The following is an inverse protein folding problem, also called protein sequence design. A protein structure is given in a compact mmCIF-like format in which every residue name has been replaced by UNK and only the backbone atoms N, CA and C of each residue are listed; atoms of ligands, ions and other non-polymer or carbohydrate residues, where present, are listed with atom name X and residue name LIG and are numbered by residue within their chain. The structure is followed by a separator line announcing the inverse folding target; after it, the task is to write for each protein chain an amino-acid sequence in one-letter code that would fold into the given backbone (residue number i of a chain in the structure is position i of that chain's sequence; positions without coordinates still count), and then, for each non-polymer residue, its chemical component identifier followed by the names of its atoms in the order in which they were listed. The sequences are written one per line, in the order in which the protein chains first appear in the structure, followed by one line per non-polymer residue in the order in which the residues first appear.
data_IF_319901423480
#
_entry.id   IF_319901423480
#
_cell.length_a   1.000
_cell.length_b   1.000
_cell.length_c   1.000
_cell.angle_alpha   90.00
_cell.angle_beta   90.00
_cell.angle_gamma   90.00
#
_symmetry.space_group_name_H-M   'P 1'
#
loop_
_entity.id
_entity.type
_entity.pdbx_description
1 polymer ?
#
# COMPACT_ATOMS: atom_id res chain seq x y z
N UNK A 1 19.32 19.35 -12.24
CA UNK A 1 18.45 19.43 -10.87
C UNK A 1 17.58 17.83 -10.39
N UNK A 2 17.81 17.18 -9.56
CA UNK A 2 16.49 16.65 -9.16
C UNK A 2 14.77 16.48 -9.28
N UNK A 3 13.93 16.34 -9.64
CA UNK A 3 12.49 16.25 -9.60
C UNK A 3 12.17 16.32 -7.73
N UNK A 4 11.05 17.03 -7.45
CA UNK A 4 10.70 16.94 -6.28
C UNK A 4 10.61 15.37 -5.96
N UNK A 5 9.79 14.79 -7.23
CA UNK A 5 9.81 13.23 -7.41
C UNK A 5 10.94 12.29 -7.33
N UNK A 6 11.87 12.67 -7.68
CA UNK A 6 12.92 11.55 -7.44
C UNK A 6 13.73 12.07 -6.34
N UNK A 7 13.83 13.17 -5.55
CA UNK A 7 14.21 13.66 -4.58
C UNK A 7 13.19 12.67 -3.44
N UNK A 8 11.68 12.82 -3.37
CA UNK A 8 10.67 12.03 -2.70
C UNK A 8 11.50 10.19 -2.62
N UNK A 9 11.24 9.70 -3.86
CA UNK A 9 11.69 8.16 -4.08
C UNK A 9 13.10 8.05 -3.46
N UNK A 10 14.44 8.37 -3.68
CA UNK A 10 15.28 8.35 -2.81
C UNK A 10 15.37 8.32 -1.36
N UNK A 11 14.00 9.02 -0.68
CA UNK A 11 14.30 9.11 0.86
C UNK A 11 12.76 7.57 0.84
N UNK A 12 11.87 7.29 0.11
CA UNK A 12 11.18 6.58 0.11
C UNK A 12 11.16 5.41 0.89
N UNK A 13 12.05 4.74 0.59
CA UNK A 13 12.59 2.95 1.34
C UNK A 13 13.35 3.45 2.91
N UNK A 14 14.01 4.00 3.24
CA UNK A 14 14.89 4.47 4.01
C UNK A 14 13.98 5.36 5.23
N UNK A 15 12.97 5.85 4.40
CA UNK A 15 11.77 6.84 6.00
C UNK A 15 10.94 5.87 6.40
N UNK A 16 10.24 4.47 4.96
CA UNK A 16 9.74 3.55 5.69
C UNK A 16 10.36 2.48 6.48
N UNK A 17 12.00 2.10 6.32
CA UNK A 17 12.18 1.54 6.87
C UNK A 17 12.66 1.94 8.89
N UNK A 18 12.85 3.36 8.56
CA UNK A 18 12.65 4.33 10.32
C UNK A 18 11.69 3.93 10.70
N UNK A 19 10.15 4.32 10.05
CA UNK A 19 9.28 4.50 10.85
C UNK A 19 8.69 2.72 11.21
N UNK A 20 9.78 1.60 10.29
CA UNK A 20 9.40 0.23 10.76
C UNK A 20 9.72 0.25 12.04
N UNK A 21 11.24 0.71 12.37
CA UNK A 21 11.90 0.40 13.40
C UNK A 21 11.39 1.29 14.76
N UNK A 22 11.07 2.42 14.29
CA UNK A 22 10.19 3.11 15.64
C UNK A 22 8.92 2.89 15.84
N UNK A 23 8.33 2.09 15.14
CA UNK A 23 6.79 1.24 15.42
C UNK A 23 7.31 0.11 16.63
N UNK A 24 7.90 -0.48 16.14
CA UNK A 24 8.73 -1.17 16.84
C UNK A 24 9.22 -0.93 18.37
N UNK A 25 9.75 -0.20 18.29
CA UNK A 25 10.40 0.52 19.27
C UNK A 25 9.55 1.08 20.19
N UNK A 26 8.45 2.15 19.85
CA UNK A 26 7.39 2.10 20.79
C UNK A 26 6.12 1.21 20.99
N UNK A 27 6.34 0.58 19.78
CA UNK A 27 4.77 -0.33 20.54
C UNK A 27 3.84 0.38 19.81
N UNK A 28 2.66 -0.10 20.55
CA UNK A 28 1.36 0.55 20.40
C UNK A 28 1.23 2.56 21.09
N UNK A 29 1.41 3.12 19.81
CA UNK A 29 1.05 4.52 20.84
C UNK A 29 -0.42 4.64 21.06
N UNK A 30 -0.76 5.01 22.39
CA UNK A 30 -1.70 5.46 22.65
C UNK A 30 -2.54 7.21 22.55
N UNK A 31 -1.44 7.74 22.77
CA UNK A 31 -1.26 9.70 22.79
C UNK A 31 -0.24 9.91 22.28
N UNK A 32 0.38 11.33 21.70
CA UNK A 32 1.29 12.45 21.07
C UNK A 32 1.08 12.92 21.52
N UNK A 33 1.91 13.51 22.91
CA UNK A 33 2.07 15.20 22.76
C UNK A 33 3.03 16.10 22.45
N UNK A 34 2.99 17.11 22.17
CA UNK A 34 4.26 18.43 21.31
C UNK A 34 4.31 19.34 22.61
N UNK A 35 5.18 19.62 22.97
CA UNK A 35 5.31 20.95 23.79
C UNK A 35 6.21 21.67 22.95
N UNK A 36 5.80 22.69 22.34
CA UNK A 36 6.63 24.05 21.85
C UNK A 36 7.22 24.80 22.80
N UNK A 37 8.58 24.59 22.50
CA UNK A 37 9.53 25.68 23.46
C UNK A 37 9.18 27.09 22.83
N UNK A 38 8.89 27.94 23.77
CA UNK A 38 9.05 29.27 23.06
C UNK A 38 10.50 30.03 22.71
N UNK A 39 10.12 30.48 21.70
CA UNK A 39 11.37 31.53 21.05
C UNK A 39 11.72 32.91 22.08
N UNK A 40 12.83 33.27 22.20
CA UNK A 40 13.27 34.01 22.69
C UNK A 40 13.08 35.63 21.43
N UNK A 41 12.80 35.00 20.41
CA UNK A 41 12.62 36.08 19.04
C UNK A 41 10.81 36.53 18.83
N UNK A 42 10.18 36.74 20.33
CA UNK A 42 9.41 37.69 20.35
C UNK A 42 9.33 39.10 20.24
N UNK A 43 10.42 39.17 19.80
CA UNK A 43 11.16 41.00 19.38
C UNK A 43 9.60 40.83 18.78
N UNK A 44 9.18 43.00 19.09
CA UNK A 44 8.26 43.62 18.45
C UNK A 44 8.13 44.07 16.82
N UNK A 45 8.38 43.01 16.12
CA UNK A 45 8.42 43.57 14.46
C UNK A 45 7.93 42.10 13.82
N UNK A 46 7.81 40.59 14.37
CA UNK A 46 6.81 39.91 14.10
C UNK A 46 5.75 40.33 13.63
N UNK A 47 5.26 40.08 12.25
CA UNK A 47 4.21 40.46 11.72
C UNK A 47 3.00 39.02 12.75
N UNK A 48 1.97 40.23 13.30
CA UNK A 48 0.63 39.49 14.49
C UNK A 48 0.19 37.94 13.19
N UNK A 49 0.65 36.80 14.07
CA UNK A 49 0.48 35.40 13.53
C UNK A 49 1.46 34.79 12.61
N UNK A 50 2.59 35.53 12.08
CA UNK A 50 3.70 34.91 11.48
C UNK A 50 4.14 33.75 12.58
N UNK A 51 4.52 32.23 12.00
CA UNK A 51 4.89 31.83 13.04
C UNK A 51 6.56 31.28 13.26
N UNK A 52 7.12 31.36 14.02
CA UNK A 52 8.83 31.26 14.25
C UNK A 52 9.33 30.24 13.90
N UNK A 53 10.22 30.70 13.07
CA UNK A 53 11.38 29.87 11.84
C UNK A 53 12.19 28.74 13.48
N UNK A 54 12.02 26.91 12.61
CA UNK A 54 13.10 26.37 13.69
C UNK A 54 12.34 26.20 14.97
N UNK A 55 11.47 26.45 15.04
CA UNK A 55 10.92 26.07 16.76
C UNK A 55 10.84 24.98 17.13
N UNK A 56 11.51 25.21 18.17
CA UNK A 56 11.92 23.36 18.62
C UNK A 56 10.94 22.79 19.29
N UNK A 57 10.38 21.60 19.91
CA UNK A 57 9.70 20.83 21.01
C UNK A 57 9.81 19.48 21.49
N UNK A 58 9.52 19.36 22.64
CA UNK A 58 9.58 18.42 23.24
C UNK A 58 8.32 17.46 22.26
N UNK A 59 8.73 15.99 22.23
CA UNK A 59 7.98 15.22 21.32
C UNK A 59 7.33 14.27 22.16
N UNK A 60 6.46 14.07 22.86
CA UNK A 60 6.37 13.00 23.86
C UNK A 60 4.97 12.01 22.94
N UNK A 61 6.10 10.72 23.54
CA UNK A 61 4.77 9.17 23.19
C UNK A 61 4.37 9.04 24.24
N UNK A 62 3.05 8.37 24.54
CA UNK A 62 2.12 7.45 25.67
C UNK A 62 1.95 6.19 25.11
N UNK A 63 2.38 5.13 25.62
CA UNK A 63 2.46 4.10 24.85
C UNK A 63 1.82 2.80 25.72
N UNK A 64 1.58 1.66 25.58
CA UNK A 64 1.23 0.55 25.96
C UNK A 64 2.70 -0.07 27.21
N UNK A 65 3.69 -0.13 26.75
CA UNK A 65 5.15 0.34 27.23
C UNK A 65 5.81 1.39 28.29
N UNK A 66 5.06 2.36 28.20
CA UNK A 66 5.46 3.63 28.67
C UNK A 66 5.69 5.02 28.20
N UNK A 67 6.23 5.69 28.48
CA UNK A 67 6.40 7.34 28.05
C UNK A 67 7.52 7.37 27.53
N UNK A 68 8.04 7.49 26.34
CA UNK A 68 9.03 8.29 25.39
C UNK A 68 9.01 9.49 25.12
N UNK A 69 10.53 10.40 25.47
CA UNK A 69 10.46 11.69 24.99
C UNK A 69 11.59 11.80 23.99
N UNK A 70 11.32 12.56 23.17
CA UNK A 70 12.52 13.34 22.07
C UNK A 70 12.09 14.61 21.74
N UNK A 71 13.43 15.32 21.35
CA UNK A 71 13.64 16.39 20.70
C UNK A 71 12.87 16.41 19.17
N UNK A 72 12.12 17.51 19.39
CA UNK A 72 11.46 18.24 17.81
C UNK A 72 11.66 19.37 17.47
N UNK A 73 11.62 19.16 16.24
CA UNK A 73 11.67 20.25 15.28
C UNK A 73 10.57 21.35 14.22
N UNK A 74 9.99 21.91 14.08
CA UNK A 74 8.29 22.26 13.74
C UNK A 74 9.02 22.40 12.18
N UNK A 75 8.66 22.01 11.36
CA UNK A 75 8.85 22.02 9.81
C UNK A 75 7.95 22.66 9.32
N UNK A 76 7.01 22.59 9.37
CA UNK A 76 5.88 23.63 8.79
C UNK A 76 4.61 23.62 9.30
N UNK A 77 3.11 24.46 8.65
CA UNK A 77 2.28 24.51 9.81
C UNK A 77 1.45 24.49 8.43
N UNK A 78 0.36 23.50 8.68
CA UNK A 78 -1.09 23.09 8.05
C UNK A 78 -1.82 23.94 8.32
N UNK A 79 -2.80 24.88 7.55
CA UNK A 79 -3.89 25.32 7.64
C UNK A 79 -4.37 25.93 6.69
N UNK A 80 -6.11 25.36 6.69
CA UNK A 80 -6.85 25.10 5.36
C UNK A 80 -6.66 24.27 3.96
N UNK A 81 -5.57 22.74 4.43
CA UNK A 81 -4.61 22.09 3.77
C UNK A 81 -3.99 22.76 3.06
N UNK A 82 -3.73 24.09 3.35
CA UNK A 82 -2.25 24.70 2.85
C UNK A 82 -1.05 24.52 4.09
N UNK A 83 0.29 23.58 3.22
CA UNK A 83 1.33 23.86 3.92
C UNK A 83 2.05 24.84 3.90
N UNK A 84 3.00 25.56 5.04
CA UNK A 84 3.88 26.04 4.93
C UNK A 84 5.10 26.24 5.91
N UNK A 85 6.31 26.30 4.48
CA UNK A 85 7.46 26.07 5.40
C UNK A 85 7.87 26.81 6.31
N UNK A 86 8.16 26.77 7.90
CA UNK A 86 8.22 27.50 8.77
C UNK A 86 10.25 26.59 9.24
N UNK A 87 10.74 26.49 8.53
CA UNK A 87 12.37 25.83 8.91
C UNK A 87 13.04 26.55 8.04
N UNK A 88 14.41 27.35 8.54
CA UNK A 88 15.30 27.79 7.48
C UNK A 88 15.79 26.87 6.65
N UNK A 89 15.62 25.29 6.88
CA UNK A 89 16.33 24.24 6.03
C UNK A 89 14.98 24.16 4.32
N UNK A 90 14.29 24.53 4.72
CA UNK A 90 13.45 25.07 3.31
C UNK A 90 13.69 26.15 2.18
N UNK A 91 14.30 27.19 3.06
CA UNK A 91 14.34 28.42 2.38
C UNK A 91 15.77 27.75 1.25
N UNK A 92 16.57 27.40 1.96
CA UNK A 92 18.06 27.20 1.00
C UNK A 92 17.98 25.82 -0.09
N UNK A 93 16.84 25.17 0.06
CA UNK A 93 16.41 24.01 -0.83
C UNK A 93 15.92 24.05 -2.22
N UNK A 94 16.40 24.05 -3.27
CA UNK A 94 16.49 24.49 -4.58
C UNK A 94 15.10 24.44 -5.63
N UNK A 95 14.77 23.22 -4.55
CA UNK A 95 12.73 22.66 -5.23
C UNK A 95 11.93 23.33 -4.94
N UNK A 96 11.10 24.05 -6.15
CA UNK A 96 10.24 25.21 -6.03
C UNK A 96 8.75 24.51 -4.96
N UNK A 97 8.89 23.44 -4.73
CA UNK A 97 8.12 22.91 -3.69
C UNK A 97 8.49 22.91 -1.77
N UNK A 98 9.66 23.44 -1.83
CA UNK A 98 10.38 24.04 -0.93
C UNK A 98 9.86 25.83 -0.39
N UNK A 99 9.01 26.19 -1.81
CA UNK A 99 8.91 27.83 -1.30
C UNK A 99 7.40 28.07 -1.19
N UNK A 100 6.98 28.95 -0.76
CA UNK A 100 5.81 29.27 -0.60
C UNK A 100 4.79 28.42 0.01
N UNK A 101 3.22 28.65 -0.11
CA UNK A 101 2.28 28.02 0.69
C UNK A 101 2.02 27.17 -0.65
N UNK A 102 2.05 25.58 -0.01
CA UNK A 102 1.48 24.39 -1.37
C UNK A 102 0.59 23.49 -0.43
N UNK A 103 0.20 22.78 -1.54
CA UNK A 103 -0.77 21.82 -0.94
C UNK A 103 -0.70 20.58 -0.24
N UNK A 104 -1.35 20.59 1.07
CA UNK A 104 -0.43 19.52 1.78
C UNK A 104 -0.61 18.27 1.15
N UNK A 105 0.45 17.26 1.28
CA UNK A 105 0.28 16.07 0.13
C UNK A 105 0.98 15.10 0.39
N UNK A 106 1.04 13.56 0.25
CA UNK A 106 2.22 12.53 0.77
C UNK A 106 3.66 12.89 0.03
N UNK A 107 4.05 13.47 -0.91
CA UNK A 107 4.79 14.10 -1.52
C UNK A 107 5.96 15.52 -0.18
N UNK A 108 5.05 16.14 0.03
CA UNK A 108 5.75 17.60 0.44
C UNK A 108 5.72 16.71 2.01
N UNK A 109 4.97 16.18 2.77
CA UNK A 109 5.73 15.16 3.87
C UNK A 109 6.63 14.54 3.65
N UNK A 110 7.18 13.91 2.71
CA UNK A 110 8.10 12.69 2.78
C UNK A 110 9.43 13.68 2.40
N UNK A 111 8.86 15.03 1.85
CA UNK A 111 10.40 15.74 1.05
C UNK A 111 10.52 16.82 2.18
N UNK A 112 9.85 17.17 3.46
CA UNK A 112 10.30 17.60 4.81
C UNK A 112 10.82 16.56 5.76
N UNK A 113 10.74 15.09 5.88
CA UNK A 113 11.51 14.42 6.34
C UNK A 113 12.70 14.63 5.63
N UNK A 114 13.10 13.93 4.44
CA UNK A 114 14.40 14.55 3.59
C UNK A 114 15.42 15.77 4.07
N UNK A 115 14.71 17.00 4.12
CA UNK A 115 14.87 17.87 4.82
C UNK A 115 15.81 17.80 5.76
N UNK A 116 14.89 16.98 7.07
CA UNK A 116 15.43 16.56 8.32
C UNK A 116 16.87 14.94 8.49
N UNK A 117 17.03 14.51 7.08
CA UNK A 117 17.73 13.17 7.55
C UNK A 117 16.71 11.64 7.84
N UNK A 118 15.90 12.03 6.53
CA UNK A 118 14.71 10.80 6.95
C UNK A 118 13.93 10.52 8.13
N UNK A 119 14.32 11.17 9.23
CA UNK A 119 13.72 11.31 10.66
C UNK A 119 12.30 11.20 10.61
N UNK A 120 11.26 10.20 11.64
CA UNK A 120 9.89 10.48 11.71
C UNK A 120 9.60 11.88 11.44
N UNK A 121 8.44 11.82 11.21
CA UNK A 121 7.55 13.23 11.41
C UNK A 121 5.87 13.23 11.90
N UNK A 122 5.80 13.81 12.90
CA UNK A 122 4.32 13.85 13.73
C UNK A 122 3.32 15.40 13.25
N UNK A 123 2.08 15.21 12.70
CA UNK A 123 1.03 16.03 12.56
C UNK A 123 0.50 16.24 13.75
N UNK A 124 0.36 17.31 14.27
CA UNK A 124 -0.11 17.73 15.56
C UNK A 124 -1.34 19.42 15.50
N UNK A 125 -2.45 18.83 16.17
CA UNK A 125 -2.92 20.53 16.46
C UNK A 125 -2.15 21.43 16.97
N UNK A 126 -2.08 22.63 16.51
CA UNK A 126 -1.47 23.75 17.11
C UNK A 126 -2.39 25.04 16.73
N UNK A 127 -2.99 25.50 17.38
CA UNK A 127 -4.18 26.62 17.60
C UNK A 127 -4.99 26.11 16.47
N UNK A 128 -5.73 27.01 15.36
CA UNK A 128 -6.66 26.60 14.47
C UNK A 128 -5.73 25.64 13.37
N UNK A 129 -4.68 25.17 13.35
CA UNK A 129 -4.48 24.30 12.49
C UNK A 129 -3.88 23.57 12.65
N UNK A 130 -2.42 22.90 12.18
CA UNK A 130 -1.68 21.85 12.73
C UNK A 130 -0.26 22.40 12.05
N UNK A 131 0.46 21.40 13.14
CA UNK A 131 2.28 21.54 12.85
C UNK A 131 2.63 19.91 12.30
N UNK A 132 3.73 20.08 11.71
CA UNK A 132 4.34 19.26 11.16
C UNK A 132 6.01 19.45 11.83
N UNK A 133 6.19 18.23 12.54
CA UNK A 133 7.16 18.31 13.56
C UNK A 133 8.04 16.50 13.20
N UNK A 134 9.68 17.49 12.84
CA UNK A 134 9.80 16.24 12.74
C UNK A 134 10.78 15.36 14.66
N UNK A 135 10.65 14.45 14.71
CA UNK A 135 11.21 13.98 15.86
C UNK A 135 12.46 13.16 15.73
N UNK A 136 13.64 13.61 16.71
CA UNK A 136 14.53 13.43 16.66
C UNK A 136 14.98 11.69 17.01
N UNK A 137 14.64 10.95 16.12
CA UNK A 137 15.04 9.18 15.82
C UNK A 137 15.67 8.88 15.13
N UNK A 138 17.42 8.95 15.90
CA UNK A 138 18.54 8.67 15.30
C UNK A 138 18.96 7.02 15.52
N UNK A 139 17.97 6.28 15.27
CA UNK A 139 18.13 4.82 15.18
C UNK A 139 18.51 4.34 13.76
N UNK A 140 19.70 3.96 13.16
CA UNK A 140 20.72 4.22 11.97
C UNK A 140 20.22 3.17 10.83
N UNK A 141 19.92 2.01 11.29
CA UNK A 141 20.19 0.79 11.04
C UNK A 141 18.97 0.22 10.49
N UNK A 142 17.89 -0.04 9.68
CA UNK A 142 16.84 -0.84 9.53
C UNK A 142 16.92 -1.56 8.82
N UNK A 143 16.05 -2.50 8.83
CA UNK A 143 16.59 -4.00 7.83
C UNK A 143 15.93 -3.64 6.54
N UNK A 144 17.07 -4.35 5.78
CA UNK A 144 16.71 -3.59 4.19
C UNK A 144 15.49 -4.40 3.49
N UNK A 145 14.88 -5.71 4.20
CA UNK A 145 13.94 -6.43 3.63
C UNK A 145 12.62 -5.50 4.26
N UNK A 146 12.69 -5.52 5.00
CA UNK A 146 11.42 -4.39 5.99
C UNK A 146 11.45 -3.11 5.11
N UNK A 147 12.59 -2.41 4.93
CA UNK A 147 12.45 -1.54 4.27
C UNK A 147 11.52 -1.27 3.14
N UNK A 148 11.92 -1.96 2.31
CA UNK A 148 11.69 -1.97 1.28
C UNK A 148 10.47 -2.68 0.63
N UNK A 149 9.81 -3.60 1.56
CA UNK A 149 8.39 -4.32 1.73
C UNK A 149 7.67 -2.81 2.76
N UNK A 150 7.55 -2.30 3.31
CA UNK A 150 7.12 -1.26 3.78
C UNK A 150 7.06 0.09 2.76
N UNK A 151 8.18 0.10 2.17
CA UNK A 151 8.08 1.01 0.89
C UNK A 151 7.46 0.78 0.34
N UNK A 152 7.21 -0.32 -0.82
CA UNK A 152 6.61 -0.59 -1.42
C UNK A 152 5.02 0.03 -0.96
N UNK A 153 4.60 -0.72 0.05
CA UNK A 153 2.99 -0.06 0.36
C UNK A 153 2.85 1.13 0.06
N UNK A 154 3.94 1.80 0.52
CA UNK A 154 3.38 3.11 0.24
C UNK A 154 4.24 3.82 -0.76
N UNK A 155 4.05 3.33 -1.92
CA UNK A 155 5.11 3.63 -3.02
C UNK A 155 3.56 4.57 -4.18
N UNK A 156 2.35 3.95 -3.87
CA UNK A 156 1.16 4.05 -4.41
C UNK A 156 0.37 5.57 -4.01
N UNK A 157 1.21 6.13 -2.42
CA UNK A 157 0.58 7.30 -2.10
C UNK A 157 0.79 8.59 -2.67
N UNK A 158 1.46 8.84 -3.78
CA UNK A 158 2.33 10.11 -4.60
C UNK A 158 1.43 9.98 -5.70
N UNK A 159 0.97 10.95 -6.48
CA UNK A 159 0.88 10.79 -8.03
C UNK A 159 1.97 10.66 -9.08
N UNK A 160 2.52 9.55 -9.75
CA UNK A 160 3.34 8.86 -10.36
C UNK A 160 4.58 7.73 -9.63
N UNK A 161 3.89 7.85 -8.38
CA UNK A 161 4.73 6.65 -8.05
C UNK A 161 6.38 7.03 -7.17
N UNK A 162 6.71 5.84 -6.64
CA UNK A 162 8.07 5.66 -6.21
C UNK A 162 8.91 5.11 -7.45
N UNK A 163 9.92 5.61 -7.71
CA UNK A 163 10.98 4.57 -8.51
C UNK A 163 11.99 3.96 -7.65
N UNK A 164 11.32 2.90 -7.12
CA UNK A 164 11.58 1.86 -6.15
C UNK A 164 13.22 1.65 -6.73
N UNK A 165 13.58 1.65 -7.50
CA UNK A 165 15.07 0.93 -8.44
C UNK A 165 15.91 2.37 -7.52
N UNK A 166 15.32 3.83 -7.51
CA UNK A 166 16.30 4.65 -7.12
C UNK A 166 15.93 4.59 -6.00
N UNK A 167 15.14 4.52 -5.23
CA UNK A 167 14.75 4.22 -3.48
C UNK A 167 15.57 2.97 -3.05
N UNK A 168 15.87 1.65 -3.64
CA UNK A 168 16.77 0.98 -3.42
C UNK A 168 18.29 1.37 -3.37
N UNK A 169 18.47 1.91 -4.26
CA UNK A 169 19.70 2.06 -4.40
C UNK A 169 20.59 3.30 -3.06
N UNK A 170 19.64 4.21 -3.23
CA UNK A 170 20.05 5.22 -1.94
C UNK A 170 19.71 4.28 -0.50
N UNK A 171 18.88 3.53 -0.09
CA UNK A 171 18.75 2.94 1.37
C UNK A 171 19.83 1.70 0.80
N UNK A 172 20.27 1.30 0.00
CA UNK A 172 21.95 0.94 0.35
C UNK A 172 22.91 1.36 0.58
N UNK A 173 22.68 2.30 -0.14
CA UNK A 173 23.99 4.11 0.66
C UNK A 173 23.80 4.23 1.60
N UNK A 174 22.74 4.54 2.22
CA UNK A 174 22.24 4.97 3.64
C UNK A 174 22.69 4.00 4.47
N UNK A 175 22.47 2.35 4.17
CA UNK A 175 22.96 1.36 5.09
C UNK A 175 24.47 0.89 5.01
N UNK A 176 24.88 1.67 4.50
CA UNK A 176 26.96 1.20 3.78
C UNK A 176 27.00 0.31 2.86
N UNK A 177 25.91 -0.36 2.27
CA UNK A 177 25.82 -1.74 1.60
C UNK A 177 26.43 -0.94 0.43
N UNK A 178 27.95 -1.83 -0.44
CA UNK A 178 28.74 -1.47 -1.27
C UNK A 178 27.40 -1.50 -2.44
N UNK A 179 28.02 -0.99 -3.52
CA UNK A 179 26.41 -0.66 -5.03
C UNK A 179 26.64 -1.87 -6.02
N UNK A 180 28.12 -2.72 -5.91
CA UNK A 180 28.46 -4.27 -6.25
C UNK A 180 27.05 -4.61 -5.79
N UNK A 181 26.27 -4.81 -4.36
CA UNK A 181 25.63 -6.06 -4.00
C UNK A 181 24.37 -5.21 -3.67
N UNK A 182 24.16 -3.88 -4.01
CA UNK A 182 22.90 -3.08 -4.28
C UNK A 182 21.94 -3.88 -5.36
N UNK A 183 22.21 -4.36 -5.68
CA UNK A 183 21.06 -4.94 -6.78
C UNK A 183 21.42 -6.53 -6.36
N UNK A 184 21.44 -6.65 -5.42
CA UNK A 184 21.10 -7.99 -4.50
C UNK A 184 19.88 -8.16 -3.72
N UNK A 185 19.51 -6.65 -3.17
CA UNK A 185 18.66 -6.37 -2.73
C UNK A 185 17.14 -6.53 -3.07
N UNK A 186 16.71 -6.74 -4.28
CA UNK A 186 15.65 -6.68 -5.23
C UNK A 186 15.98 -6.83 -7.04
N UNK A 187 15.01 -7.77 -7.35
CA UNK A 187 14.65 -7.93 -9.15
C UNK A 187 14.05 -6.68 -9.13
N UNK A 188 14.51 -6.37 -10.45
CA UNK A 188 13.66 -5.27 -11.23
C UNK A 188 12.97 -5.37 -12.65
N UNK A 189 11.61 -4.66 -12.82
CA UNK A 189 11.68 -4.64 -14.36
C UNK A 189 11.20 -2.93 -14.52
N UNK A 190 12.01 -2.14 -15.10
CA UNK A 190 11.96 -1.19 -15.45
C UNK A 190 12.59 -0.51 -14.18
N UNK A 191 11.54 0.33 -13.29
CA UNK A 191 11.99 1.08 -12.01
C UNK A 191 11.02 0.29 -11.20
N UNK A 192 10.30 -0.62 -11.05
CA UNK A 192 9.80 -1.66 -9.92
C UNK A 192 9.97 -2.99 -9.90
N UNK A 193 10.07 -2.91 -8.40
CA UNK A 193 10.08 -4.02 -7.66
C UNK A 193 9.07 -5.12 -8.19
N UNK A 194 9.85 -6.47 -8.77
CA UNK A 194 8.85 -7.31 -8.83
C UNK A 194 9.62 -8.98 -8.31
N UNK A 195 10.69 -9.14 -7.52
CA UNK A 195 10.89 -10.12 -7.22
C UNK A 195 12.03 -9.07 -6.10
N UNK A 196 11.96 -10.09 -4.53
CA UNK A 196 12.84 -9.79 -3.66
C UNK A 196 13.58 -11.13 -3.03
N UNK A 197 14.78 -11.12 -2.73
CA UNK A 197 15.21 -12.13 -2.72
C UNK A 197 15.04 -13.05 -1.10
N UNK A 198 15.28 -14.16 -1.59
CA UNK A 198 14.73 -14.89 -0.52
C UNK A 198 15.19 -15.62 0.84
N UNK A 199 14.81 -15.38 1.76
CA UNK A 199 15.66 -15.70 3.22
C UNK A 199 16.14 -17.42 2.54
N UNK A 200 17.79 -17.56 3.16
CA UNK A 200 18.25 -18.80 2.96
C UNK A 200 17.30 -19.70 3.82
N UNK A 201 17.20 -20.96 3.07
CA UNK A 201 16.49 -22.37 3.55
C UNK A 201 14.67 -21.63 3.19
N UNK A 202 13.91 -20.76 2.74
CA UNK A 202 12.75 -20.67 1.92
C UNK A 202 12.37 -20.25 0.99
N UNK A 203 11.71 -21.41 0.24
CA UNK A 203 11.02 -21.48 -0.86
C UNK A 203 9.86 -20.53 -0.97
N UNK A 204 9.91 -19.06 -1.14
CA UNK A 204 9.12 -18.08 -1.31
C UNK A 204 8.01 -18.17 -2.47
N UNK A 205 7.10 -17.98 -2.50
CA UNK A 205 6.12 -17.81 -3.62
C UNK A 205 6.45 -16.60 -4.07
N UNK A 206 6.42 -16.66 -5.84
CA UNK A 206 6.69 -15.41 -6.62
C UNK A 206 4.80 -15.02 -6.69
N UNK A 207 4.66 -13.50 -7.49
CA UNK A 207 2.91 -13.96 -7.58
C UNK A 207 3.04 -14.25 -9.20
N UNK A 208 4.00 -14.56 -9.92
CA UNK A 208 3.72 -15.83 -11.19
C UNK A 208 3.25 -17.49 -10.91
N UNK A 209 4.30 -17.61 -10.00
CA UNK A 209 3.70 -19.42 -8.93
C UNK A 209 2.10 -18.92 -8.45
N UNK A 210 1.79 -17.92 -7.83
CA UNK A 210 0.64 -17.87 -6.93
C UNK A 210 -0.29 -17.88 -8.36
N UNK A 211 -0.22 -17.35 -9.01
CA UNK A 211 -1.14 -16.90 -10.09
C UNK A 211 -0.65 -18.33 -11.18
N UNK A 212 0.02 -19.31 -11.53
CA UNK A 212 -0.11 -20.43 -12.02
C UNK A 212 -1.17 -21.40 -11.24
N UNK A 213 -1.46 -21.11 -10.13
CA UNK A 213 -2.04 -21.87 -9.42
C UNK A 213 -3.46 -21.81 -9.33
N UNK A 214 -4.05 -20.35 -9.46
CA UNK A 214 -4.91 -19.86 -9.79
C UNK A 214 -5.49 -20.18 -10.96
N UNK A 215 -4.89 -19.96 -11.90
CA UNK A 215 -5.33 -19.91 -13.49
C UNK A 215 -6.34 -20.68 -13.78
N UNK A 216 -6.54 -22.01 -14.33
CA UNK A 216 -7.74 -22.68 -14.70
C UNK A 216 -8.53 -22.54 -13.94
N UNK A 217 -8.41 -22.96 -12.51
CA UNK A 217 -9.68 -22.85 -11.58
C UNK A 217 -10.69 -21.52 -11.32
N UNK A 218 -9.55 -20.31 -11.60
CA UNK A 218 -10.65 -19.23 -11.33
C UNK A 218 -11.04 -18.80 -12.96
N UNK A 219 -10.67 -19.38 -14.19
CA UNK A 219 -11.23 -19.68 -15.57
C UNK A 219 -12.58 -20.20 -15.75
N UNK A 220 -12.47 -22.03 -15.08
CA UNK A 220 -13.56 -22.62 -14.31
C UNK A 220 -14.67 -21.63 -13.80
N UNK A 221 -14.26 -21.37 -12.60
CA UNK A 221 -15.20 -20.64 -11.95
C UNK A 221 -15.82 -19.52 -12.80
N UNK A 222 -15.10 -18.45 -13.46
CA UNK A 222 -15.53 -17.53 -14.52
C UNK A 222 -16.60 -17.87 -15.35
N UNK A 223 -16.39 -19.29 -16.03
CA UNK A 223 -17.12 -19.62 -17.21
C UNK A 223 -18.36 -20.19 -16.74
N UNK A 224 -18.51 -20.79 -15.54
CA UNK A 224 -19.51 -21.13 -14.42
C UNK A 224 -20.38 -20.06 -14.36
N UNK A 225 -19.83 -18.62 -13.73
CA UNK A 225 -20.38 -17.72 -13.32
C UNK A 225 -21.32 -17.00 -14.72
N UNK A 226 -20.17 -16.84 -15.68
CA UNK A 226 -20.89 -16.35 -17.07
C UNK A 226 -21.99 -16.85 -17.30
N UNK A 227 -22.20 -18.02 -17.68
CA UNK A 227 -23.32 -19.01 -17.82
C UNK A 227 -24.23 -19.07 -17.19
N UNK A 228 -24.06 -19.40 -15.89
CA UNK A 228 -25.05 -19.35 -14.73
C UNK A 228 -26.23 -18.17 -14.50
N UNK A 229 -25.38 -16.96 -14.28
CA UNK A 229 -25.35 -15.43 -14.39
C UNK A 229 -25.42 -14.79 -15.01
N UNK A 230 -26.18 -14.48 -16.33
CA UNK A 230 -25.73 -13.82 -17.59
C UNK A 230 -26.67 -12.43 -16.73
N UNK A 231 -25.52 -11.45 -17.56
CA UNK A 231 -25.91 -9.96 -16.69
C UNK A 231 -25.94 -9.21 -15.53
N UNK A 232 -24.63 -10.67 -14.75
CA UNK A 232 -24.81 -10.03 -13.68
C UNK A 232 -24.14 -8.67 -12.86
N UNK A 233 -25.00 -8.20 -12.13
CA UNK A 233 -24.70 -7.27 -11.57
C UNK A 233 -24.75 -7.29 -10.16
N UNK A 234 -24.00 -6.29 -8.80
CA UNK A 234 -23.99 -6.90 -7.60
C UNK A 234 -23.90 -5.85 -6.51
N UNK A 235 -24.48 -5.66 -5.61
CA UNK A 235 -24.24 -4.21 -4.57
C UNK A 235 -24.12 -4.98 -3.33
N UNK A 236 -22.65 -4.69 -2.39
CA UNK A 236 -22.09 -4.80 -1.82
C UNK A 236 -22.37 -4.08 -0.39
N UNK A 237 -23.00 -4.52 0.22
CA UNK A 237 -22.78 -3.69 1.96
C UNK A 237 -21.67 -4.36 2.76
N UNK A 238 -20.83 -2.58 2.44
CA UNK A 238 -19.01 -3.34 3.34
C UNK A 238 -19.64 -3.79 4.63
N UNK A 239 -20.59 -2.93 5.38
CA UNK A 239 -21.03 -3.55 7.09
C UNK A 239 -21.30 -4.82 7.38
N UNK A 240 -22.13 -5.16 6.37
CA UNK A 240 -22.67 -6.78 6.53
C UNK A 240 -21.85 -7.76 6.27
N UNK A 241 -20.87 -7.15 5.38
CA UNK A 241 -20.29 -8.22 4.20
C UNK A 241 -21.17 -9.33 3.22
N UNK A 242 -21.97 -8.70 3.44
CA UNK A 242 -23.43 -9.48 2.19
C UNK A 242 -23.75 -8.57 0.89
N UNK A 243 -23.72 -9.74 -0.19
CA UNK A 243 -23.74 -8.59 -1.29
C UNK A 243 -25.34 -9.35 -2.00
N UNK A 244 -25.77 -8.49 -2.57
CA UNK A 244 -27.06 -9.10 -3.26
C UNK A 244 -26.52 -8.87 -4.18
N UNK A 245 -26.78 -10.24 -5.19
CA UNK A 245 -25.99 -10.19 -6.66
C UNK A 245 -27.51 -10.30 -7.20
N UNK A 246 -27.91 -9.88 -8.54
CA UNK A 246 -29.14 -9.63 -9.23
C UNK A 246 -28.12 -10.58 -10.88
N UNK A 247 -28.90 -11.34 -11.41
CA UNK A 247 -28.84 -11.48 -12.71
C UNK A 247 -30.43 -11.59 -13.58
N UNK A 248 -30.12 -11.96 -14.65
CA UNK A 248 -31.81 -12.29 -15.88
C UNK A 248 -32.83 -12.99 -15.07
N UNK A 249 -32.12 -14.15 -14.47
CA UNK A 249 -32.59 -15.16 -13.45
C UNK A 249 -32.99 -15.25 -12.22
N UNK A 250 -32.79 -13.52 -11.60
CA UNK A 250 -33.19 -13.25 -10.13
C UNK A 250 -32.51 -12.95 -9.24
N UNK A 251 -32.70 -12.85 -8.10
CA UNK A 251 -31.78 -11.85 -7.14
C UNK A 251 -31.68 -13.27 -6.16
N UNK A 252 -30.11 -13.03 -5.74
CA UNK A 252 -29.94 -13.91 -4.68
C UNK A 252 -28.62 -13.25 -3.39
N UNK A 253 -28.60 -13.46 -2.11
CA UNK A 253 -28.13 -13.07 -1.55
C UNK A 253 -27.06 -13.39 -0.81
N UNK A 254 -25.45 -13.26 -0.82
CA UNK A 254 -23.88 -14.11 -0.71
C UNK A 254 -23.26 -13.41 0.39
N UNK A 255 -22.58 -14.31 1.01
CA UNK A 255 -21.47 -13.56 1.91
C UNK A 255 -20.71 -12.93 0.98
N UNK A 256 -19.83 -11.82 0.65
CA UNK A 256 -18.94 -11.32 -0.08
C UNK A 256 -17.49 -10.89 0.83
N UNK A 257 -16.42 -10.83 0.36
CA UNK A 257 -14.96 -10.26 0.70
C UNK A 257 -14.81 -9.45 -0.20
N UNK A 258 -14.61 -8.13 0.37
CA UNK A 258 -14.14 -6.54 -0.50
C UNK A 258 -12.50 -6.81 -0.25
N UNK A 259 -12.12 -7.20 -2.28
CA UNK A 259 -10.69 -7.44 -2.14
C UNK A 259 -9.94 -6.38 -2.64
N UNK A 260 -10.63 -5.49 -3.30
CA UNK A 260 -10.33 -4.53 -4.01
C UNK A 260 -11.58 -3.04 -4.03
N UNK A 261 -11.02 -1.67 -4.21
CA UNK A 261 -11.64 -0.69 -4.53
C UNK A 261 -10.94 -0.52 -5.71
N UNK A 262 -12.06 0.40 -6.99
CA UNK A 262 -11.35 1.00 -8.44
C UNK A 262 -12.38 2.31 -8.26
N UNK A 263 -11.16 3.44 -8.18
CA UNK A 263 -11.81 4.89 -9.06
C UNK A 263 -11.03 4.97 -10.27
N UNK A 264 -12.43 4.94 -10.82
CA UNK A 264 -12.42 5.08 -12.36
C UNK A 264 -11.60 6.64 -12.98
N UNK A 265 -12.11 7.33 -12.15
CA UNK A 265 -11.88 8.66 -12.05
C UNK A 265 -10.20 9.09 -12.30
N UNK A 266 -10.09 8.28 -11.06
CA UNK A 266 -8.84 8.44 -10.41
C UNK A 266 -7.45 7.43 -11.37
N UNK A 267 -8.16 6.54 -12.13
CA UNK A 267 -7.54 5.42 -12.94
C UNK A 267 -7.14 4.71 -11.99
N UNK A 268 -7.18 4.38 -10.76
CA UNK A 268 -6.85 3.63 -9.40
C UNK A 268 -7.82 2.37 -8.85
N UNK A 269 -6.39 1.17 -8.88
CA UNK A 269 -7.01 0.53 -7.97
C UNK A 269 -6.33 0.59 -6.68
N UNK A 270 -7.06 0.11 -5.77
CA UNK A 270 -6.87 0.20 -4.52
C UNK A 270 -6.74 -1.51 -3.53
N UNK A 271 -6.36 -2.19 -3.27
CA UNK A 271 -6.43 -3.07 -2.62
C UNK A 271 -7.06 -2.94 -1.15
N UNK A 272 -8.03 -3.73 -0.59
CA UNK A 272 -9.47 -3.08 0.21
C UNK A 272 -8.55 -3.07 1.85
N UNK A 273 -7.58 -3.82 1.88
CA UNK A 273 -6.68 -3.29 3.48
C UNK A 273 -6.29 -2.27 3.15
N UNK A 274 -5.86 -1.42 1.96
CA UNK A 274 -5.49 0.00 2.21
C UNK A 274 -6.97 1.07 1.64
N UNK A 275 -7.65 0.54 1.81
CA UNK A 275 -8.74 1.74 1.35
C UNK A 275 -9.44 2.07 2.52
N UNK A 276 -10.00 2.96 2.47
CA UNK A 276 -10.92 3.85 3.68
C UNK A 276 -11.88 2.68 4.53
N UNK A 277 -12.43 1.54 3.45
CA UNK A 277 -13.27 0.77 4.12
C UNK A 277 -12.16 -0.44 4.59
N UNK A 278 -10.93 -0.26 4.83
CA UNK A 278 -9.80 -1.57 5.51
C UNK A 278 -10.93 -1.89 6.74
N UNK A 279 -11.26 -1.21 7.79
CA UNK A 279 -11.93 -1.29 9.06
C UNK A 279 -13.33 -2.10 9.05
N UNK A 280 -13.77 -2.08 7.55
CA UNK A 280 -14.95 -2.74 7.31
C UNK A 280 -15.20 -4.68 7.41
N UNK A 281 -16.12 -4.90 7.86
CA UNK A 281 -16.51 -6.29 7.88
C UNK A 281 -16.52 -7.51 6.35
N UNK A 282 -16.25 -6.59 5.42
CA UNK A 282 -16.35 -7.11 4.22
C UNK A 282 -14.62 -7.04 3.86
N UNK A 283 -14.17 -6.06 4.25
CA UNK A 283 -12.66 -5.76 3.87
C UNK A 283 -11.15 -6.65 4.74
N UNK A 284 -12.22 -7.47 5.80
CA UNK A 284 -11.38 -8.36 6.84
C UNK A 284 -10.66 -8.91 6.54
N UNK A 285 -11.10 -10.22 5.16
CA UNK A 285 -10.07 -10.41 4.34
C UNK A 285 -8.91 -10.60 3.14
N UNK A 286 -9.54 -9.42 3.18
CA UNK A 286 -8.14 -8.45 2.48
C UNK A 286 -6.51 -7.88 3.25
N UNK A 287 -6.79 -8.27 4.81
CA UNK A 287 -5.50 -8.38 5.51
C UNK A 287 -4.93 -9.34 5.78
N UNK A 288 -5.54 -10.49 5.01
CA UNK A 288 -4.70 -12.10 5.23
C UNK A 288 -4.22 -11.37 3.69
N UNK A 289 -4.29 -10.89 3.00
CA UNK A 289 -3.62 -10.64 1.45
C UNK A 289 -2.56 -9.82 1.92
N UNK A 290 -2.75 -9.00 2.64
CA UNK A 290 -1.15 -8.17 3.15
C UNK A 290 -0.40 -8.84 3.69
N UNK A 291 -0.54 -9.61 4.32
CA UNK A 291 0.26 -10.74 5.42
C UNK A 291 0.47 -10.94 4.29
N UNK A 292 0.04 -11.97 3.82
CA UNK A 292 0.67 -13.13 2.90
C UNK A 292 1.67 -12.87 1.86
N UNK A 293 1.41 -11.82 1.78
CA UNK A 293 2.28 -10.56 0.86
C UNK A 293 3.44 -10.18 1.57
N UNK A 294 3.23 -9.45 2.71
CA UNK A 294 4.50 -9.97 3.66
C UNK A 294 6.04 -11.17 4.17
N UNK A 295 4.74 -11.69 4.50
CA UNK A 295 5.60 -13.11 4.70
C UNK A 295 6.29 -13.82 3.40
N UNK A 296 5.50 -13.78 2.36
CA UNK A 296 6.12 -13.88 1.02
C UNK A 296 7.33 -13.28 0.17
N UNK A 297 6.95 -12.01 0.86
CA UNK A 297 7.83 -10.83 0.15
C UNK A 297 7.01 -11.00 -1.52
N UNK A 298 5.73 -10.92 -2.04
CA UNK A 298 5.26 -10.56 -3.00
C UNK A 298 4.92 -9.12 -3.60
N UNK A 299 5.38 -8.38 -4.31
CA UNK A 299 5.50 -6.82 -4.07
C UNK A 299 3.83 -6.63 -4.60
N UNK A 300 3.91 -7.53 -5.52
CA UNK A 300 2.17 -7.25 -6.28
C UNK A 300 0.89 -6.92 -5.16
N UNK A 301 1.07 -8.05 -4.01
CA UNK A 301 0.06 -7.92 -3.13
C UNK A 301 0.15 -7.03 -1.77
N UNK A 302 1.58 -5.97 -1.45
CA UNK A 302 1.40 -4.76 -0.69
C UNK A 302 1.92 -3.51 -1.20
N UNK A 303 1.65 -3.42 -2.25
CA UNK A 303 1.87 -2.64 -3.54
C UNK A 303 -0.03 -2.29 -3.25
N UNK A 304 0.01 -1.29 -2.56
CA UNK A 304 -1.38 -0.40 -1.96
C UNK A 304 -2.28 0.09 -3.11
N UNK A 305 -2.12 0.67 -3.83
CA UNK A 305 -2.07 1.19 -4.88
C UNK A 305 -1.57 1.24 -6.38
N UNK A 306 -2.12 1.13 -7.42
CA UNK A 306 -1.33 0.64 -8.23
C UNK A 306 -3.10 1.26 -9.94
N UNK A 307 -2.08 1.84 -11.32
CA UNK A 307 -2.80 1.89 -12.07
C UNK A 307 -3.84 0.65 -12.54
N UNK A 308 -5.32 1.11 -12.83
CA UNK A 308 -6.40 -0.11 -13.28
C UNK A 308 -5.60 -0.68 -15.03
N UNK A 309 -4.78 -0.20 -15.66
CA UNK A 309 -4.25 -0.72 -16.29
C UNK A 309 -3.23 -1.91 -15.91
N UNK A 310 -2.39 -1.52 -14.81
CA UNK A 310 -1.23 -2.57 -13.91
C UNK A 310 -2.34 -3.58 -13.86
N UNK A 311 -3.26 -3.01 -12.70
CA UNK A 311 -3.86 -4.25 -12.04
C UNK A 311 -4.39 -5.27 -13.23
N UNK A 312 -4.72 -4.74 -14.11
CA UNK A 312 -5.30 -5.78 -15.39
C UNK A 312 -4.18 -6.48 -16.00
N UNK A 313 -3.41 -6.15 -16.31
CA UNK A 313 -1.64 -6.88 -17.03
C UNK A 313 -1.25 -7.75 -16.10
N UNK A 314 -1.35 -7.52 -14.73
CA UNK A 314 -0.63 -8.55 -13.69
C UNK A 314 -1.77 -9.68 -13.17
N UNK A 315 -3.22 -8.97 -13.43
CA UNK A 315 -3.91 -10.24 -12.95
C UNK A 315 -4.22 -10.47 -11.59
N UNK A 316 -4.19 -8.59 -10.99
CA UNK A 316 -3.58 -8.73 -9.45
C UNK A 316 -5.32 -9.63 -8.68
N UNK A 317 -6.80 -9.64 -9.43
CA UNK A 317 -7.69 -10.12 -8.24
C UNK A 317 -7.36 -11.58 -8.33
N UNK A 318 -6.85 -12.07 -9.56
CA UNK A 318 -6.90 -13.47 -9.75
C UNK A 318 -5.49 -13.85 -8.20
N UNK A 319 -4.72 -13.33 -8.03
CA UNK A 319 -3.69 -13.53 -6.90
C UNK A 319 -4.49 -13.59 -5.61
N UNK A 320 -6.22 -13.09 -5.38
CA UNK A 320 -6.20 -13.00 -4.14
C UNK A 320 -7.04 -13.96 -3.80
N UNK A 321 -7.54 -15.04 -4.79
CA UNK A 321 -8.04 -16.55 -4.99
C UNK A 321 -7.50 -17.35 -4.12
N UNK A 322 -6.11 -17.85 -4.64
CA UNK A 322 -5.74 -19.33 -3.53
C UNK A 322 -5.41 -18.78 -2.62
N UNK A 323 -5.11 -17.68 -2.14
CA UNK A 323 -4.73 -17.17 -0.91
C UNK A 323 -6.02 -17.03 0.21
N UNK A 324 -7.17 -16.51 -0.15
CA UNK A 324 -7.94 -16.94 0.39
C UNK A 324 -9.08 -17.71 0.22
N UNK A 325 -8.68 -18.65 -0.52
CA UNK A 325 -9.64 -20.03 -0.74
C UNK A 325 -10.88 -20.01 -1.41
N UNK A 326 -10.99 -18.82 -1.82
CA UNK A 326 -12.33 -18.14 -2.39
C UNK A 326 -12.56 -17.60 -3.95
N UNK A 327 -12.86 -18.72 -5.15
CA UNK A 327 -13.17 -18.72 -6.29
C UNK A 327 -13.91 -17.78 -7.18
N UNK A 328 -14.88 -17.52 -6.79
CA UNK A 328 -16.17 -16.41 -7.42
C UNK A 328 -15.73 -15.30 -7.04
N UNK A 329 -14.97 -14.38 -7.96
CA UNK A 329 -14.79 -12.99 -8.11
C UNK A 329 -15.93 -12.09 -8.77
N UNK A 330 -16.47 -11.35 -8.14
CA UNK A 330 -17.82 -11.05 -8.11
C UNK A 330 -17.28 -8.99 -8.51
N UNK A 331 -17.67 -7.79 -9.27
CA UNK A 331 -17.87 -7.18 -9.45
C UNK A 331 -19.27 -6.82 -8.88
N UNK A 332 -18.95 -5.57 -7.65
CA UNK A 332 -19.96 -5.01 -6.77
C UNK A 332 -20.01 -3.52 -7.04
N UNK A 333 -20.88 -3.10 -6.46
CA UNK A 333 -21.06 -1.49 -6.33
C UNK A 333 -21.02 -1.25 -5.05
N UNK A 334 -20.01 -0.52 -4.52
CA UNK A 334 -20.28 0.10 -3.10
C UNK A 334 -21.21 0.80 -2.70
N UNK A 335 -22.18 1.54 -1.35
CA UNK A 335 -23.06 2.60 -1.20
C UNK A 335 -22.19 4.01 -1.45
N UNK A 336 -21.01 4.29 -1.94
CA UNK A 336 -20.36 5.54 -2.04
C UNK A 336 -20.11 6.03 -3.45
N UNK A 337 -20.73 4.96 -4.20
CA UNK A 337 -21.17 4.62 -5.82
C UNK A 337 -19.40 4.36 -6.49
N UNK A 338 -18.83 4.08 -5.65
CA UNK A 338 -17.28 2.66 -6.21
C UNK A 338 -17.54 2.17 -6.68
N UNK A 339 -16.88 1.50 -7.56
CA UNK A 339 -16.90 0.31 -8.11
C UNK A 339 -15.44 -0.63 -7.11
N UNK A 340 -16.11 -2.20 -7.04
CA UNK A 340 -15.43 -2.95 -5.73
C UNK A 340 -14.89 -4.50 -6.61
N UNK A 341 -14.08 -5.29 -5.98
CA UNK A 341 -14.37 -6.62 -6.27
C UNK A 341 -14.49 -7.27 -4.86
N UNK A 342 -15.30 -8.32 -4.97
CA UNK A 342 -15.29 -9.26 -3.87
C UNK A 342 -14.88 -10.43 -4.38
N UNK A 343 -14.45 -11.05 -3.70
CA UNK A 343 -14.51 -12.71 -3.28
C UNK A 343 -15.94 -13.68 -2.41
N UNK A 344 -16.77 -14.54 -3.08
CA UNK A 344 -17.50 -14.85 -2.67
C UNK A 344 -18.09 -16.50 -2.65
N UNK A 345 -18.13 -17.05 -1.46
CA UNK A 345 -18.50 -18.45 -1.64
C UNK A 345 -20.48 -18.51 -1.06
N UNK A 346 -20.67 -19.48 -1.75
CA UNK A 346 -22.15 -19.61 -2.00
C UNK A 346 -22.62 -20.65 -2.79
N UNK A 347 -23.53 -21.82 -2.07
CA UNK A 347 -23.83 -22.78 -2.89
C UNK A 347 -23.81 -22.62 -4.52
N UNK A 348 -25.06 -21.95 -4.01
CA UNK A 348 -25.17 -21.58 -5.89
C UNK A 348 -24.09 -20.85 -7.12
N UNK A 349 -22.89 -20.74 -6.52
CA UNK A 349 -21.74 -20.70 -7.00
C UNK A 349 -20.19 -21.55 -7.18
N UNK A 350 -21.12 -22.67 -6.46
CA UNK A 350 -19.95 -24.44 -6.54
C UNK A 350 -19.92 -24.66 -7.86
N UNK A 351 -19.30 -24.82 -8.06
CA UNK A 351 -18.78 -25.41 -9.82
C UNK A 351 -19.11 -27.45 -9.35
N UNK A 352 -19.97 -27.90 -10.61
CA UNK A 352 -20.83 -28.95 -10.54
C UNK A 352 -19.89 -30.21 -10.71
N UNK A 353 -19.51 -31.04 -10.36
CA UNK A 353 -18.64 -32.50 -11.00
C UNK A 353 -18.09 -31.78 -12.38
N UNK A 354 -16.66 -31.92 -12.04
CA UNK A 354 -15.95 -31.70 -13.28
C UNK A 354 -16.22 -32.84 -14.49
N UNK A 355 -16.83 -32.17 -15.91
CA UNK A 355 -16.73 -33.00 -17.18
C UNK A 355 -15.92 -32.81 -18.08
N UNK A 356 -15.59 -33.54 -19.18
CA UNK A 356 -14.82 -33.57 -20.10
C UNK A 356 -14.76 -32.42 -20.63
N UNK A 357 -15.58 -32.56 -21.07
CA UNK A 357 -16.04 -30.99 -22.17
C UNK A 357 -15.42 -29.74 -21.33
N UNK A 358 -15.95 -29.53 -20.15
CA UNK A 358 -15.57 -28.21 -18.97
C UNK A 358 -14.28 -28.14 -18.96
N UNK A 359 -13.65 -29.42 -18.48
CA UNK A 359 -12.33 -29.46 -17.98
C UNK A 359 -11.51 -29.16 -19.85
N UNK A 360 -11.86 -29.52 -20.85
CA UNK A 360 -11.06 -28.98 -22.37
C UNK A 360 -11.44 -27.69 -22.09
N UNK A 361 -12.95 -27.28 -22.67
CA UNK A 361 -13.14 -25.88 -22.60
C UNK A 361 -12.08 -24.45 -21.60
N UNK A 362 -11.57 -25.09 -20.23
CA UNK A 362 -10.95 -24.68 -19.31
C UNK A 362 -9.44 -24.64 -19.37
N UNK A 363 -9.11 -25.68 -20.35
CA UNK A 363 -7.55 -26.15 -20.55
C UNK A 363 -7.31 -25.81 -21.83
N UNK A 364 -8.07 -25.28 -22.38
CA UNK A 364 -7.83 -24.45 -23.85
C UNK A 364 -8.04 -22.95 -24.14
N UNK A 365 -7.63 -22.40 -22.30
CA UNK A 365 -7.60 -20.89 -21.84
C UNK A 365 -5.95 -20.80 -22.01
N UNK A 366 -5.48 -19.69 -22.51
CA UNK A 366 -4.20 -19.69 -23.00
C UNK A 366 -3.26 -19.15 -21.54
N UNK A 367 -2.28 -19.38 -20.51
CA UNK A 367 -2.04 -18.64 -19.36
C UNK A 367 -1.31 -17.72 -19.89
N UNK A 368 -1.56 -16.72 -19.04
CA UNK A 368 -0.64 -15.65 -19.45
C UNK A 368 0.81 -16.07 -19.14
N UNK A 369 1.30 -14.43 -19.98
CA UNK A 369 2.96 -14.55 -20.36
C UNK A 369 3.78 -15.02 -18.65
N UNK A 370 4.69 -15.42 -19.09
CA UNK A 370 5.52 -15.77 -17.91
C UNK A 370 5.36 -16.52 -16.70
N UNK A 371 4.01 -17.01 -16.36
CA UNK A 371 3.32 -18.00 -15.79
C UNK A 371 3.45 -19.75 -16.57
N UNK A 372 3.67 -20.22 -15.34
CA UNK A 372 4.18 -21.92 -15.78
C UNK A 372 3.00 -22.75 -16.09
N UNK A 373 2.79 -22.98 -16.93
CA UNK A 373 1.65 -23.73 -17.88
C UNK A 373 1.54 -25.06 -17.19
N UNK A 374 2.81 -25.86 -16.71
CA UNK A 374 2.67 -27.05 -15.85
C UNK A 374 2.28 -27.60 -14.79
N UNK A 375 2.83 -26.22 -14.09
CA UNK A 375 2.50 -25.91 -12.66
C UNK A 375 0.79 -25.39 -12.46
N UNK A 376 0.29 -24.68 -13.78
CA UNK A 376 -0.90 -24.16 -13.35
C UNK A 376 -2.24 -25.75 -13.80
N UNK A 377 -1.47 -26.21 -14.57
CA UNK A 377 -2.42 -27.53 -15.17
C UNK A 377 -2.38 -28.56 -14.09
N UNK A 378 -1.06 -28.76 -13.20
CA UNK A 378 -0.94 -29.59 -11.97
C UNK A 378 -1.74 -28.90 -10.68
N UNK A 379 -1.81 -28.25 -10.74
CA UNK A 379 -2.88 -27.22 -9.52
C UNK A 379 -4.19 -27.51 -9.68
N UNK A 380 -4.58 -27.37 -11.26
CA UNK A 380 -5.99 -27.86 -11.77
C UNK A 380 -6.65 -28.94 -11.34
N UNK A 381 -5.56 -30.23 -11.86
CA UNK A 381 -6.12 -31.42 -11.53
C UNK A 381 -5.99 -31.91 -10.07
N UNK A 382 -5.23 -31.48 -9.70
CA UNK A 382 -5.49 -31.32 -7.82
C UNK A 382 -6.94 -30.91 -7.02
N UNK A 383 -7.04 -29.72 -7.79
CA UNK A 383 -8.65 -29.01 -7.65
C UNK A 383 -9.68 -30.11 -8.40
N UNK A 384 -9.58 -30.33 -9.54
CA UNK A 384 -10.60 -31.29 -10.29
C UNK A 384 -9.97 -32.56 -10.62
N UNK A 385 -10.05 -33.43 -9.55
CA UNK A 385 -9.97 -35.01 -10.22
C UNK A 385 -11.08 -35.41 -11.06
N UNK A 386 -10.77 -35.80 -12.16
CA UNK A 386 -11.55 -36.62 -13.21
C UNK A 386 -11.72 -37.99 -12.96
#
# INVERSE_FOLDING_TARGET
MDSAQNLYSAGAFIQAGIDATFASRLGVVRDVEVNFIPTDSASATSEEGQPDLDQRAVVRFSTDSGVYDFDGLRLATIHNGELRWTTGMAEHAPQPEFHGPQPDSALLRGLARRLVGDRPVVRVPQGDGEALVAVDFAEINPDPRVSILAGIEHSGDVTGGVDERLATAELASYLGIPQSNAENLALFHGSRIVALPQAPGRAGLSAREVLADAHFLATEHNFFLEARFPNLWADLDPDTSRTVVNSDYGSLTVPAHLIATIDAAADTFTWAWADELSGSMSAQAAGNLRRFGYDQAIPELIRARVSITEARSTRLPQLAMPVLGLWTLLPVQLPDGRQGLALSDAPAFHLPAPTPAATQATLNVAVPAGVDEQRARAAYHRARPL
#
